data_IF_833478900590
#
_entry.id   IF_833478900590
#
_cell.length_a   1.000
_cell.length_b   1.000
_cell.length_c   1.000
_cell.angle_alpha   90.00
_cell.angle_beta   90.00
_cell.angle_gamma   90.00
#
_symmetry.space_group_name_H-M   'P 1'
#
loop_
_entity.id
_entity.type
_entity.pdbx_description
1 polymer ?
#
# COMPACT_ATOMS: atom_id res chain seq x y z
N UNK A 1 4.72 6.46 0.07
CA UNK A 1 3.03 6.27 -0.46
C UNK A 1 2.92 7.68 -0.65
N UNK A 2 2.91 8.38 -2.25
CA UNK A 2 2.43 9.51 -2.17
C UNK A 2 1.04 9.69 -1.91
N UNK A 3 0.51 11.06 -1.81
CA UNK A 3 -0.62 11.77 -1.57
C UNK A 3 -1.63 11.03 -2.05
N UNK A 4 -1.67 10.91 -3.50
CA UNK A 4 -2.31 10.24 -4.53
C UNK A 4 -1.95 10.38 -5.83
N UNK A 5 -3.01 9.89 -6.93
CA UNK A 5 -2.68 10.07 -8.18
C UNK A 5 -2.86 12.16 -8.51
N UNK A 6 -2.06 12.83 -9.28
CA UNK A 6 -2.39 14.09 -9.18
C UNK A 6 -3.96 14.53 -9.64
N UNK A 7 -4.90 13.76 -10.04
CA UNK A 7 -6.04 13.85 -9.56
C UNK A 7 -6.47 14.37 -8.56
N UNK A 8 -6.02 13.71 -7.55
CA UNK A 8 -6.60 13.15 -6.02
C UNK A 8 -6.09 14.42 -5.45
N UNK A 9 -4.51 14.22 -5.35
CA UNK A 9 -3.92 15.82 -5.26
C UNK A 9 -4.41 17.35 -5.92
N UNK A 10 -5.14 17.12 -6.58
CA UNK A 10 -5.70 18.54 -6.78
C UNK A 10 -7.25 18.50 -6.13
N UNK A 11 -8.01 17.03 -5.71
CA UNK A 11 -8.80 17.34 -5.04
C UNK A 11 -8.96 17.66 -3.43
N UNK A 12 -7.56 17.31 -3.18
CA UNK A 12 -7.03 17.19 -1.90
C UNK A 12 -7.15 18.66 -1.11
N UNK A 13 -6.21 19.64 -2.18
CA UNK A 13 -5.55 21.04 -2.09
C UNK A 13 -6.30 21.87 -2.89
N UNK A 14 -7.14 21.99 -3.92
CA UNK A 14 -7.37 22.98 -4.21
C UNK A 14 -7.78 23.95 -3.64
N UNK A 15 -8.65 23.91 -2.55
CA UNK A 15 -8.87 25.49 -1.73
C UNK A 15 -7.73 26.22 -1.39
N UNK A 16 -6.77 25.66 -0.74
CA UNK A 16 -5.67 26.11 -0.66
C UNK A 16 -4.65 26.84 -1.49
N UNK A 17 -5.20 26.20 -3.31
CA UNK A 17 -4.51 26.99 -4.18
C UNK A 17 -5.71 27.85 -4.26
N UNK A 18 -7.04 28.29 -3.95
CA UNK A 18 -7.82 29.52 -4.41
C UNK A 18 -7.74 30.67 -4.09
N UNK A 19 -7.13 31.37 -5.22
CA UNK A 19 -6.82 32.88 -4.48
C UNK A 19 -5.76 32.91 -5.05
N UNK A 20 -4.68 32.23 -4.87
CA UNK A 20 -3.08 31.99 -4.75
C UNK A 20 -2.41 31.62 -6.64
N UNK A 21 -2.94 30.91 -6.87
CA UNK A 21 -2.89 30.52 -8.39
C UNK A 21 -4.02 30.21 -9.29
N UNK A 22 -4.01 30.55 -10.53
CA UNK A 22 -4.89 30.36 -11.51
C UNK A 22 -5.46 29.05 -11.86
N UNK A 23 -3.92 28.12 -12.52
CA UNK A 23 -4.21 27.18 -12.72
C UNK A 23 -3.48 25.84 -12.13
N UNK A 24 -3.37 24.75 -11.89
CA UNK A 24 -2.39 23.54 -11.13
C UNK A 24 -2.58 22.39 -11.90
N UNK A 25 -0.89 22.02 -12.57
CA UNK A 25 -1.45 20.67 -13.31
C UNK A 25 0.02 19.98 -11.83
N UNK A 26 -0.92 19.34 -11.71
CA UNK A 26 0.08 17.55 -11.08
C UNK A 26 0.37 16.59 -11.68
N UNK A 27 1.69 16.66 -12.19
CA UNK A 27 2.44 15.50 -12.58
C UNK A 27 2.30 14.40 -11.87
N UNK A 28 1.99 13.18 -12.44
CA UNK A 28 1.67 11.57 -12.15
C UNK A 28 2.03 11.20 -13.52
N UNK A 29 2.65 10.05 -13.68
CA UNK A 29 2.91 8.93 -14.16
C UNK A 29 1.73 8.54 -15.14
N UNK A 30 0.66 8.20 -14.08
CA UNK A 30 -0.63 7.37 -14.90
C UNK A 30 -1.62 8.33 -15.35
N UNK A 31 -1.54 9.35 -14.26
CA UNK A 31 -3.03 10.35 -14.37
C UNK A 31 -2.59 11.66 -13.83
N UNK A 32 -2.32 12.06 -14.85
CA UNK A 32 -1.94 13.79 -14.32
C UNK A 32 -2.99 14.64 -14.36
N UNK A 33 -3.36 15.70 -13.38
CA UNK A 33 -4.43 16.59 -13.16
C UNK A 33 -4.14 18.03 -13.83
N UNK A 34 -5.29 18.75 -14.26
CA UNK A 34 -5.45 20.19 -14.47
C UNK A 34 -6.48 20.22 -13.69
N UNK A 35 -6.36 21.62 -12.83
CA UNK A 35 -7.45 22.44 -11.70
C UNK A 35 -8.14 22.37 -12.18
N UNK A 36 -8.07 23.33 -13.05
CA UNK A 36 -9.48 24.20 -13.66
C UNK A 36 -11.12 23.17 -14.37
N UNK A 37 -9.70 22.31 -14.97
CA UNK A 37 -10.92 21.37 -15.26
C UNK A 37 -11.27 20.44 -15.07
N UNK A 38 -10.65 20.10 -13.82
CA UNK A 38 -10.80 19.14 -12.55
C UNK A 38 -12.78 19.55 -12.09
N UNK A 39 -13.26 18.63 -11.77
CA UNK A 39 -14.51 18.63 -10.50
C UNK A 39 -13.68 19.56 -9.54
N UNK A 40 -12.88 19.54 -9.14
CA UNK A 40 -12.37 20.58 -7.90
C UNK A 40 -12.63 21.58 -8.15
N UNK A 41 -11.97 22.28 -9.10
CA UNK A 41 -11.96 23.85 -9.65
C UNK A 41 -12.84 24.33 -10.33
N UNK A 42 -14.05 23.23 -10.83
CA UNK A 42 -15.26 23.79 -11.14
C UNK A 42 -16.41 24.13 -10.12
N UNK A 43 -16.28 22.82 -8.94
CA UNK A 43 -16.94 23.47 -7.55
C UNK A 43 -16.81 25.16 -6.74
N UNK A 44 -15.40 25.01 -7.60
CA UNK A 44 -14.56 27.00 -6.30
C UNK A 44 -14.90 27.74 -7.63
N UNK A 45 -15.71 27.13 -8.79
CA UNK A 45 -15.85 28.51 -9.67
C UNK A 45 -14.63 29.24 -10.27
N UNK A 46 -13.46 28.35 -10.82
CA UNK A 46 -11.97 28.78 -11.11
C UNK A 46 -12.51 28.73 -12.45
N UNK A 47 -12.09 29.71 -13.31
CA UNK A 47 -11.66 30.05 -14.43
C UNK A 47 -10.96 29.09 -15.29
N UNK A 48 -11.32 28.63 -16.30
CA UNK A 48 -10.39 27.74 -17.36
C UNK A 48 -9.36 28.57 -17.24
N UNK A 49 -7.67 28.05 -17.11
CA UNK A 49 -6.72 28.67 -17.27
C UNK A 49 -5.70 28.23 -19.18
N UNK A 50 -6.90 27.33 -19.55
CA UNK A 50 -6.65 26.99 -20.98
C UNK A 50 -5.42 26.57 -21.45
N UNK A 51 -4.69 25.20 -20.28
CA UNK A 51 -3.49 25.05 -20.38
C UNK A 51 -3.61 23.55 -21.42
N UNK A 52 -3.15 23.47 -22.51
CA UNK A 52 -3.44 22.06 -23.07
C UNK A 52 -2.27 20.99 -22.67
N UNK A 53 -2.48 19.81 -22.18
CA UNK A 53 -1.96 18.55 -22.25
C UNK A 53 -1.99 17.73 -23.47
N UNK A 54 -0.46 17.18 -23.35
CA UNK A 54 0.01 16.07 -24.03
C UNK A 54 -0.32 14.52 -24.19
N UNK A 55 -1.53 14.45 -23.50
CA UNK A 55 -2.36 13.32 -23.43
C UNK A 55 -3.57 12.99 -23.43
N UNK A 56 -3.78 11.95 -23.51
CA UNK A 56 -5.24 11.12 -23.29
C UNK A 56 -6.34 11.42 -22.82
N UNK A 57 -6.95 12.34 -23.37
CA UNK A 57 -8.23 12.91 -21.90
C UNK A 57 -9.30 12.26 -21.35
N UNK A 58 -9.43 11.31 -20.34
CA UNK A 58 -10.30 10.54 -19.85
C UNK A 58 -11.89 11.66 -18.97
N UNK A 59 -11.26 12.30 -18.22
CA UNK A 59 -12.52 12.98 -17.90
C UNK A 59 -11.99 14.21 -17.64
N UNK A 60 -12.97 15.26 -17.60
CA UNK A 60 -12.53 16.81 -17.07
C UNK A 60 -11.14 16.50 -16.04
N UNK A 61 -9.85 17.77 -16.09
CA UNK A 61 -8.59 17.65 -15.52
C UNK A 61 -8.74 16.12 -15.37
N UNK A 62 -8.59 15.00 -15.60
CA UNK A 62 -7.79 13.65 -15.83
C UNK A 62 -7.12 13.35 -17.41
N UNK A 63 -5.81 12.83 -17.53
CA UNK A 63 -5.18 12.63 -18.19
C UNK A 63 -4.52 11.64 -18.22
N UNK A 64 -4.61 10.56 -19.10
CA UNK A 64 -3.47 8.87 -19.21
C UNK A 64 -2.39 9.54 -20.14
N UNK A 65 -1.33 9.23 -20.12
CA UNK A 65 -0.24 8.53 -20.75
C UNK A 65 0.52 9.98 -21.65
N UNK A 66 0.68 10.58 -20.36
CA UNK A 66 1.51 11.82 -20.40
C UNK A 66 3.06 12.03 -20.03
N UNK A 67 3.15 10.81 -19.15
CA UNK A 67 4.39 10.37 -18.96
C UNK A 67 4.80 9.10 -19.14
N UNK A 68 6.18 7.84 -18.86
CA UNK A 68 6.55 7.13 -18.43
C UNK A 68 7.17 6.91 -16.93
N UNK A 69 6.57 5.69 -16.28
CA UNK A 69 7.59 5.68 -14.78
C UNK A 69 9.41 5.71 -15.17
N UNK A 70 9.73 6.71 -14.27
CA UNK A 70 11.23 7.12 -14.73
C UNK A 70 11.71 7.65 -13.26
N UNK A 71 13.36 8.17 -13.58
CA UNK A 71 14.08 8.72 -12.46
C UNK A 71 14.07 10.62 -12.75
N UNK A 72 12.78 10.52 -13.04
CA UNK A 72 12.81 12.04 -13.21
C UNK A 72 11.52 12.90 -12.40
N UNK A 73 11.19 14.04 -12.86
CA UNK A 73 10.05 14.30 -11.78
C UNK A 73 9.10 13.73 -11.28
N UNK A 74 8.57 13.67 -10.24
CA UNK A 74 7.60 13.09 -9.80
C UNK A 74 7.38 11.22 -9.65
N UNK A 75 8.81 10.93 -10.51
CA UNK A 75 9.20 9.60 -10.38
C UNK A 75 8.69 8.67 -12.07
N UNK A 76 8.76 9.97 -13.06
CA UNK A 76 8.55 9.82 -14.26
C UNK A 76 9.62 9.76 -15.47
N UNK A 77 9.53 9.49 -16.65
CA UNK A 77 10.82 10.10 -17.49
C UNK A 77 10.93 11.49 -18.18
N UNK A 78 10.19 12.56 -17.09
CA UNK A 78 10.17 14.00 -17.34
C UNK A 78 11.32 14.81 -16.78
N UNK A 79 12.22 15.22 -17.60
CA UNK A 79 13.17 16.25 -16.64
C UNK A 79 12.93 17.54 -17.11
N UNK A 80 11.85 18.01 -17.93
CA UNK A 80 11.20 19.42 -18.10
C UNK A 80 9.77 19.46 -17.75
N UNK A 81 9.42 20.17 -16.60
CA UNK A 81 7.79 19.90 -16.44
C UNK A 81 6.82 20.67 -17.37
N UNK A 82 7.74 21.35 -18.19
CA UNK A 82 6.67 22.00 -19.82
C UNK A 82 6.70 21.22 -20.60
N UNK A 83 7.05 20.02 -20.99
CA UNK A 83 7.10 19.20 -21.91
C UNK A 83 5.86 18.68 -21.60
N UNK A 84 4.96 18.39 -21.03
CA UNK A 84 4.11 17.80 -20.76
C UNK A 84 2.67 18.79 -21.44
N UNK A 85 2.77 19.79 -21.57
CA UNK A 85 2.01 20.53 -22.39
C UNK A 85 2.25 21.13 -23.65
N UNK A 86 0.93 20.94 -24.01
CA UNK A 86 0.54 21.04 -25.67
C UNK A 86 0.73 22.50 -26.30
N UNK A 87 -0.11 22.94 -25.76
CA UNK A 87 -0.44 24.26 -26.13
C UNK A 87 -0.89 25.03 -24.61
N UNK A 88 -0.71 26.69 -24.64
CA UNK A 88 -1.43 27.29 -24.33
C UNK A 88 -2.51 28.17 -24.92
N UNK A 89 -4.27 28.24 -24.71
CA UNK A 89 -4.50 28.85 -26.01
C UNK A 89 -5.21 29.72 -25.26
N UNK A 90 -4.63 30.70 -26.60
CA UNK A 90 -4.52 32.36 -25.80
C UNK A 90 -6.38 32.90 -26.37
N UNK A 91 -7.14 31.98 -26.85
CA UNK A 91 -8.73 32.20 -26.36
C UNK A 91 -9.44 32.41 -24.64
N UNK A 92 -8.64 31.36 -24.17
CA UNK A 92 -8.75 31.22 -22.59
C UNK A 92 -8.16 31.88 -21.81
N UNK A 93 -6.50 31.71 -22.09
CA UNK A 93 -5.65 31.69 -21.07
C UNK A 93 -5.89 33.68 -20.73
N UNK A 94 -4.57 33.96 -20.80
CA UNK A 94 -4.68 35.84 -20.30
C UNK A 94 -3.08 35.64 -20.17
N UNK A 95 -2.27 37.22 -20.54
CA UNK A 95 -0.97 36.90 -19.88
C UNK A 95 -0.95 37.61 -18.34
N UNK A 96 -0.05 37.12 -17.71
CA UNK A 96 -0.30 36.98 -16.01
C UNK A 96 -0.47 36.22 -15.83
N UNK A 97 -1.40 34.85 -16.12
CA UNK A 97 -1.65 33.79 -15.89
C UNK A 97 -0.86 33.11 -14.86
N UNK A 98 -0.72 32.80 -13.89
CA UNK A 98 -0.47 31.93 -12.59
C UNK A 98 -0.56 30.44 -12.74
N UNK A 99 0.78 29.89 -12.93
CA UNK A 99 0.99 28.42 -13.24
C UNK A 99 1.40 27.91 -11.99
N UNK A 100 0.92 26.63 -11.07
CA UNK A 100 1.82 25.99 -10.29
C UNK A 100 1.60 24.56 -11.36
N UNK A 101 3.07 24.18 -11.42
CA UNK A 101 3.12 22.37 -11.55
C UNK A 101 4.01 21.51 -10.33
N UNK A 102 3.36 20.42 -9.89
CA UNK A 102 3.90 19.97 -8.75
C UNK A 102 3.34 18.59 -9.14
N UNK A 103 5.06 17.77 -8.54
CA UNK A 103 4.76 15.96 -8.57
C UNK A 103 3.57 16.03 -7.14
N UNK A 104 3.09 14.40 -7.60
CA UNK A 104 2.46 14.44 -6.36
C UNK A 104 3.09 13.82 -4.86
N UNK A 105 3.92 13.67 -5.09
CA UNK A 105 4.97 14.43 -3.20
C UNK A 105 5.50 15.18 -3.45
N UNK A 106 5.50 16.14 -3.97
CA UNK A 106 5.86 17.87 -3.71
C UNK A 106 7.35 17.74 -3.44
N UNK A 107 7.96 16.82 -3.87
CA UNK A 107 9.44 17.21 -4.32
C UNK A 107 10.05 17.70 -5.36
N UNK A 108 8.88 17.45 -6.56
CA UNK A 108 9.11 18.99 -7.43
C UNK A 108 8.25 19.64 -7.49
N UNK A 109 8.22 20.85 -7.92
CA UNK A 109 7.53 21.54 -8.22
C UNK A 109 8.26 23.26 -8.58
N UNK A 110 7.50 23.86 -10.05
CA UNK A 110 8.06 24.87 -10.39
C UNK A 110 6.67 25.58 -10.84
N UNK A 111 6.91 27.27 -10.46
CA UNK A 111 5.85 28.43 -10.42
C UNK A 111 6.01 28.40 -11.78
N UNK A 112 4.86 29.51 -13.10
CA UNK A 112 5.49 30.38 -14.30
C UNK A 112 4.16 31.10 -14.15
N UNK A 113 4.76 32.30 -15.07
CA UNK A 113 4.04 33.15 -15.53
C UNK A 113 3.43 33.13 -16.90
N UNK A 114 1.99 33.39 -17.01
CA UNK A 114 2.13 33.27 -18.63
C UNK A 114 2.18 34.76 -19.27
N UNK A 115 3.75 35.08 -20.38
CA UNK A 115 3.95 36.38 -20.69
C UNK A 115 2.09 36.70 -22.02
N UNK A 116 3.00 38.07 -22.43
CA UNK A 116 2.10 38.62 -23.78
C UNK A 116 2.55 37.32 -25.07
N UNK A 117 2.83 37.13 -25.04
CA UNK A 117 3.14 35.93 -26.12
C UNK A 117 2.67 35.03 -26.10
N UNK A 118 1.92 34.58 -24.70
CA UNK A 118 1.29 33.51 -24.07
C UNK A 118 2.70 31.99 -23.81
N UNK A 119 3.56 32.55 -23.52
CA UNK A 119 4.65 31.70 -23.40
C UNK A 119 4.59 31.40 -21.74
N UNK A 120 5.02 30.21 -21.27
CA UNK A 120 5.00 29.94 -19.68
C UNK A 120 6.46 30.44 -19.52
N UNK A 121 6.50 31.59 -18.57
CA UNK A 121 8.16 32.16 -17.87
C UNK A 121 8.23 31.91 -16.62
N UNK A 122 9.22 30.97 -16.44
CA UNK A 122 9.76 30.56 -15.07
C UNK A 122 9.85 31.78 -14.16
N UNK A 123 8.78 31.76 -12.62
CA UNK A 123 8.75 32.83 -11.83
C UNK A 123 9.13 32.26 -10.62
N UNK A 124 9.78 33.16 -9.46
CA UNK A 124 9.67 33.05 -8.13
C UNK A 124 8.12 32.16 -7.50
N UNK A 125 8.37 31.45 -6.61
CA UNK A 125 7.10 30.41 -6.21
C UNK A 125 7.01 30.97 -4.98
N UNK A 126 5.85 31.66 -4.85
CA UNK A 126 4.78 32.92 -3.76
C UNK A 126 4.94 31.54 -2.07
N UNK A 127 5.33 32.47 -1.20
CA UNK A 127 5.85 31.65 0.05
C UNK A 127 4.32 30.63 0.70
N UNK A 128 3.15 31.40 -0.32
CA UNK A 128 1.95 30.57 0.23
C UNK A 128 1.76 29.15 -0.58
N UNK A 129 2.63 29.30 -1.91
CA UNK A 129 2.20 28.07 -2.66
C UNK A 129 3.18 27.18 -2.35
N UNK A 130 4.57 28.01 -2.02
CA UNK A 130 5.67 26.66 -1.54
C UNK A 130 5.28 25.99 0.00
N UNK A 131 4.28 26.25 0.36
CA UNK A 131 4.02 26.16 1.89
C UNK A 131 2.48 25.07 1.60
N UNK A 132 2.04 25.18 0.54
CA UNK A 132 1.13 24.21 -0.04
C UNK A 132 1.53 23.34 -0.82
N UNK A 133 2.97 23.21 -1.25
CA UNK A 133 3.87 22.03 -1.92
C UNK A 133 4.51 21.48 -0.78
N UNK A 134 4.86 22.06 0.10
CA UNK A 134 5.48 21.28 1.52
C UNK A 134 4.18 20.41 1.94
N UNK A 135 3.15 20.49 1.83
CA UNK A 135 1.93 19.98 2.74
C UNK A 135 1.41 18.89 1.79
N UNK A 136 2.04 18.81 0.35
CA UNK A 136 1.94 17.69 -0.57
C UNK A 136 2.64 16.72 -0.16
N UNK A 137 4.06 17.08 0.59
CA UNK A 137 5.25 15.89 1.05
C UNK A 137 5.14 15.79 2.63
N UNK A 138 4.27 16.61 3.53
CA UNK A 138 3.83 16.43 4.66
C UNK A 138 2.79 14.86 4.82
N UNK A 139 1.82 14.74 3.48
CA UNK A 139 1.12 14.17 3.21
C UNK A 139 1.32 12.32 2.90
N UNK A 140 2.53 12.72 2.75
CA UNK A 140 3.33 11.27 2.20
C UNK A 140 3.93 10.84 3.17
N UNK A 141 3.74 9.31 3.16
CA UNK A 141 4.25 8.12 4.18
C UNK A 141 5.56 7.62 3.38
N UNK A 142 6.24 6.59 4.28
CA UNK A 142 7.38 5.95 3.93
C UNK A 142 6.51 4.76 3.13
N UNK A 143 7.14 4.56 1.86
CA UNK A 143 6.78 3.22 1.20
C UNK A 143 7.52 1.68 2.18
N UNK A 144 6.60 1.22 2.48
CA UNK A 144 7.04 0.11 2.99
C UNK A 144 6.30 -1.38 2.32
N UNK A 145 7.39 -2.22 2.28
CA UNK A 145 7.11 -3.81 1.41
C UNK A 145 6.25 -4.45 2.75
N UNK A 146 5.40 -5.10 2.59
CA UNK A 146 4.56 -6.00 3.18
C UNK A 146 4.25 -7.30 2.52
N UNK A 147 5.00 -8.74 3.54
CA UNK A 147 4.95 -9.65 2.92
C UNK A 147 3.87 -10.83 3.26
N UNK A 148 2.83 -10.67 2.58
CA UNK A 148 2.03 -11.63 3.63
C UNK A 148 1.81 -13.48 2.99
N UNK A 149 2.20 -14.09 3.49
CA UNK A 149 2.30 -15.80 3.40
C UNK A 149 0.38 -16.44 3.52
N UNK A 150 0.46 -16.98 2.17
CA UNK A 150 -1.28 -17.27 2.10
C UNK A 150 -0.94 -18.27 1.86
N UNK A 151 -1.82 -19.38 2.86
CA UNK A 151 -1.79 -20.61 2.11
C UNK A 151 -2.94 -21.40 2.73
N UNK A 152 -3.02 -22.91 2.31
CA UNK A 152 -4.01 -24.06 2.42
C UNK A 152 -3.90 -25.24 3.48
N UNK A 153 -4.02 -25.50 4.40
CA UNK A 153 -3.95 -26.59 5.27
C UNK A 153 -4.65 -27.70 4.83
N UNK A 154 -3.73 -28.29 3.85
CA UNK A 154 -4.45 -29.57 2.88
C UNK A 154 -5.02 -31.03 3.65
N UNK A 155 -5.87 -32.25 2.96
CA UNK A 155 -6.50 -32.88 3.33
C UNK A 155 -5.00 -33.73 4.56
N UNK A 156 -4.14 -34.14 3.85
CA UNK A 156 -3.05 -34.65 4.29
C UNK A 156 -2.10 -34.26 5.24
N UNK A 157 -2.06 -32.82 5.43
CA UNK A 157 -1.52 -32.27 6.44
C UNK A 157 -2.32 -32.61 7.93
N UNK A 158 -3.81 -31.79 7.79
CA UNK A 158 -4.81 -32.38 8.58
C UNK A 158 -4.99 -33.43 8.79
N UNK A 159 -4.82 -34.36 8.14
CA UNK A 159 -4.61 -36.01 8.64
C UNK A 159 -3.37 -36.12 9.52
N UNK A 160 -2.57 -35.46 9.51
CA UNK A 160 -1.27 -35.55 10.27
C UNK A 160 -1.46 -34.92 11.54
N UNK A 161 -2.36 -34.40 11.94
CA UNK A 161 -3.14 -34.09 13.23
C UNK A 161 -4.15 -34.80 13.71
N UNK A 162 -5.18 -35.32 12.41
CA UNK A 162 -6.02 -36.13 13.69
C UNK A 162 -6.15 -36.85 12.73
N UNK A 163 -6.99 -38.62 12.86
CA UNK A 163 -7.71 -39.08 11.96
C UNK A 163 -9.02 -38.77 10.89
N UNK A 164 -9.48 -37.74 11.41
CA UNK A 164 -10.28 -37.37 11.06
C UNK A 164 -10.41 -35.81 10.65
N UNK A 165 -9.86 -35.88 9.33
CA UNK A 165 -9.52 -33.87 9.24
C UNK A 165 -10.50 -33.58 9.18
N UNK A 166 -12.07 -33.06 9.00
CA UNK A 166 -12.93 -32.38 9.10
C UNK A 166 -13.14 -31.91 10.38
N UNK A 167 -13.47 -32.70 11.53
CA UNK A 167 -13.52 -32.24 12.71
C UNK A 167 -12.31 -31.37 12.80
N UNK A 168 -10.94 -31.05 12.60
CA UNK A 168 -10.24 -30.36 13.05
C UNK A 168 -10.27 -29.27 12.44
N UNK A 169 -10.82 -29.00 11.00
CA UNK A 169 -11.39 -27.77 10.33
C UNK A 169 -12.76 -27.29 11.03
N UNK A 170 -13.79 -27.81 11.37
CA UNK A 170 -15.12 -27.23 11.81
C UNK A 170 -14.32 -26.84 13.14
N UNK A 171 -13.42 -27.09 14.20
CA UNK A 171 -12.96 -26.66 15.31
C UNK A 171 -12.20 -25.47 15.09
N UNK A 172 -11.48 -25.63 14.10
CA UNK A 172 -10.70 -24.09 13.86
C UNK A 172 -11.40 -23.03 12.71
N UNK A 173 -12.45 -23.25 12.67
CA UNK A 173 -12.95 -22.83 11.88
C UNK A 173 -14.79 -21.81 13.06
N UNK A 174 -14.88 -22.47 13.86
CA UNK A 174 -15.58 -22.20 15.34
C UNK A 174 -14.74 -21.97 16.46
N UNK A 175 -13.30 -21.12 16.35
CA UNK A 175 -12.64 -20.62 17.12
C UNK A 175 -12.29 -21.37 18.03
N UNK A 176 -12.42 -22.99 18.62
CA UNK A 176 -11.60 -23.60 19.35
C UNK A 176 -10.67 -24.29 19.12
N UNK A 177 -9.91 -24.05 18.05
CA UNK A 177 -8.82 -24.16 17.95
C UNK A 177 -7.45 -23.00 16.91
N UNK A 178 -6.67 -22.68 18.05
CA UNK A 178 -5.96 -21.52 17.89
C UNK A 178 -5.11 -21.79 16.57
N UNK A 179 -4.90 -21.25 15.22
CA UNK A 179 -3.96 -21.49 14.33
C UNK A 179 -2.35 -19.88 14.63
N UNK A 180 -1.65 -20.55 14.51
CA UNK A 180 0.21 -19.43 14.64
C UNK A 180 0.68 -19.90 13.38
N UNK A 181 1.26 -19.39 12.80
CA UNK A 181 2.46 -19.75 12.22
C UNK A 181 3.90 -19.20 13.02
N UNK A 182 5.23 -20.06 13.61
CA UNK A 182 6.31 -19.47 14.01
C UNK A 182 5.75 -18.69 15.06
N UNK A 183 4.51 -19.09 15.96
CA UNK A 183 3.95 -18.09 17.18
C UNK A 183 3.29 -17.04 16.36
N UNK A 184 3.81 -16.32 15.23
CA UNK A 184 2.91 -15.27 14.80
C UNK A 184 1.25 -15.44 14.77
N UNK A 185 0.45 -14.52 15.05
CA UNK A 185 -0.79 -14.73 14.70
C UNK A 185 -1.43 -14.75 13.21
N UNK A 186 -2.15 -15.38 13.04
CA UNK A 186 -3.17 -15.94 11.80
C UNK A 186 -4.47 -15.58 10.97
N UNK A 187 -4.11 -14.73 10.52
CA UNK A 187 -5.70 -14.49 9.53
C UNK A 187 -6.38 -15.77 8.80
N UNK A 188 -7.66 -16.53 9.54
CA UNK A 188 -8.32 -17.52 8.79
C UNK A 188 -9.33 -16.73 8.05
N UNK A 189 -9.01 -17.23 6.56
CA UNK A 189 -10.27 -17.14 5.41
C UNK A 189 -11.42 -17.69 5.51
N UNK A 190 -12.74 -17.00 5.26
CA UNK A 190 -13.90 -16.88 5.34
C UNK A 190 -13.86 -18.62 4.16
N UNK A 191 -15.24 -19.13 4.74
CA UNK A 191 -14.89 -20.85 3.76
C UNK A 191 -14.92 -22.10 4.76
N UNK A 192 -14.71 -22.87 3.09
CA UNK A 192 -14.52 -24.43 4.02
C UNK A 192 -12.82 -24.56 4.02
N UNK A 193 -12.95 -25.34 4.58
CA UNK A 193 -11.19 -26.09 5.01
C UNK A 193 -10.46 -25.10 5.70
N UNK A 194 -8.87 -24.88 6.50
CA UNK A 194 -8.55 -23.98 6.96
C UNK A 194 -7.26 -23.54 5.49
N UNK A 195 -7.79 -22.15 5.61
CA UNK A 195 -7.16 -21.46 4.98
C UNK A 195 -5.95 -19.93 5.45
N UNK A 196 -5.46 -19.42 5.69
CA UNK A 196 -4.35 -18.53 6.51
C UNK A 196 -3.72 -17.73 5.82
N UNK A 197 -3.45 -16.57 6.30
CA UNK A 197 -2.94 -15.79 6.28
C UNK A 197 -1.95 -15.32 7.30
N UNK A 198 -0.58 -14.71 7.23
CA UNK A 198 0.49 -13.93 8.07
C UNK A 198 1.09 -13.72 7.33
N UNK A 199 1.12 -12.03 8.25
CA UNK A 199 2.32 -11.33 8.25
C UNK A 199 3.85 -11.81 8.32
N UNK A 200 4.69 -12.38 7.29
CA UNK A 200 6.56 -12.95 7.18
C UNK A 200 7.30 -12.17 8.26
N UNK A 201 7.18 -10.50 8.52
CA UNK A 201 7.23 -10.18 9.54
C UNK A 201 7.28 -9.60 10.78
N UNK A 202 5.88 -10.73 11.31
CA UNK A 202 6.07 -10.90 12.48
C UNK A 202 6.66 -12.54 12.90
N UNK A 203 6.94 -13.45 11.64
CA UNK A 203 7.33 -14.42 12.26
C UNK A 203 9.13 -14.43 12.67
N UNK A 204 9.70 -15.66 13.07
CA UNK A 204 10.46 -15.40 13.80
C UNK A 204 11.92 -15.63 11.76
N UNK A 205 13.24 -15.12 11.87
CA UNK A 205 13.93 -15.35 11.02
C UNK A 205 14.51 -16.83 10.05
N UNK A 206 13.75 -16.58 9.48
CA UNK A 206 14.63 -18.03 8.91
C UNK A 206 12.91 -19.68 9.05
N UNK A 207 11.74 -19.15 9.86
CA UNK A 207 11.16 -20.09 9.98
C UNK A 207 10.34 -20.96 9.03
N UNK A 208 10.46 -20.25 7.91
CA UNK A 208 10.47 -21.46 6.96
C UNK A 208 11.53 -22.06 6.36
N UNK A 209 11.34 -23.35 6.08
CA UNK A 209 12.15 -24.67 5.13
C UNK A 209 11.84 -24.94 3.86
N UNK A 210 12.63 -25.41 3.08
CA UNK A 210 12.59 -26.12 1.79
C UNK A 210 12.61 -27.82 2.02
N UNK A 211 11.96 -28.55 1.08
CA UNK A 211 12.62 -29.83 0.65
C UNK A 211 13.15 -30.24 -0.28
N UNK A 212 13.71 -31.14 -0.82
CA UNK A 212 14.32 -31.27 -2.00
C UNK A 212 13.59 -31.21 -3.20
N UNK A 213 11.96 -31.97 -3.21
CA UNK A 213 11.23 -31.63 -3.62
C UNK A 213 10.58 -30.50 -3.59
N UNK A 214 10.02 -29.63 -4.81
CA UNK A 214 10.22 -28.55 -4.73
C UNK A 214 8.82 -28.07 -3.87
N UNK A 215 8.75 -27.78 -2.55
CA UNK A 215 7.81 -27.76 -1.70
C UNK A 215 8.50 -27.01 -0.54
N UNK A 216 7.60 -26.14 0.19
CA UNK A 216 8.16 -25.13 1.33
C UNK A 216 7.46 -26.02 2.60
N UNK A 217 8.51 -25.78 3.52
CA UNK A 217 7.71 -26.07 5.17
C UNK A 217 7.43 -24.88 5.30
N UNK A 218 6.34 -24.73 5.79
CA UNK A 218 5.50 -23.19 6.96
C UNK A 218 5.77 -24.37 8.36
N UNK A 219 5.94 -23.10 9.03
CA UNK A 219 5.84 -23.74 10.47
C UNK A 219 4.00 -23.70 11.44
N UNK A 220 3.19 -23.89 11.02
CA UNK A 220 1.77 -24.05 11.30
C UNK A 220 1.69 -24.67 12.27
N UNK A 221 1.11 -24.13 13.74
CA UNK A 221 1.15 -24.67 14.11
C UNK A 221 -0.64 -24.63 15.11
N UNK A 222 -1.19 -25.92 15.94
CA UNK A 222 -2.51 -25.92 16.02
C UNK A 222 -2.19 -26.27 17.72
N UNK A 223 -3.15 -24.95 18.64
CA UNK A 223 -3.16 -24.73 19.59
C UNK A 223 -4.55 -24.81 20.55
N UNK A 224 -4.50 -26.38 21.59
CA UNK A 224 -6.18 -26.24 21.65
C UNK A 224 -6.08 -27.02 22.96
N UNK A 225 -7.42 -27.34 23.34
CA UNK A 225 -7.28 -28.31 24.90
C UNK A 225 -6.95 -29.55 24.76
N UNK A 226 -6.11 -30.57 25.07
CA UNK A 226 -5.74 -31.69 24.94
C UNK A 226 -7.09 -32.77 25.02
N UNK A 227 -8.08 -32.24 25.49
CA UNK A 227 -9.68 -33.52 25.60
C UNK A 227 -9.93 -33.14 24.30
N UNK A 228 -9.81 -31.71 23.89
CA UNK A 228 -10.66 -31.62 22.73
C UNK A 228 -9.70 -32.17 20.96
N UNK A 229 -8.48 -32.18 21.37
CA UNK A 229 -7.52 -33.25 20.88
C UNK A 229 -8.23 -34.65 20.71
N UNK A 230 -8.08 -35.29 21.56
CA UNK A 230 -8.56 -36.02 21.96
C UNK A 230 -9.71 -36.72 21.55
N UNK A 231 -10.85 -35.86 21.49
CA UNK A 231 -12.39 -36.22 20.87
C UNK A 231 -12.13 -36.02 19.45
N UNK A 232 -11.56 -35.10 18.67
CA UNK A 232 -11.45 -34.95 17.16
C UNK A 232 -10.64 -35.86 16.75
N UNK A 233 -10.38 -37.56 17.38
CA UNK A 233 -9.63 -38.15 16.97
C UNK A 233 -7.86 -38.04 16.70
N UNK A 234 -7.47 -37.22 17.58
CA UNK A 234 -6.13 -36.77 17.48
C UNK A 234 -5.33 -37.80 17.76
N UNK A 235 -3.64 -37.88 17.28
CA UNK A 235 -2.70 -38.93 17.55
C UNK A 235 -2.46 -39.13 19.02
N UNK A 236 -2.43 -39.36 19.96
CA UNK A 236 -2.20 -38.71 21.46
C UNK A 236 -1.20 -39.47 21.91
N UNK A 237 -1.65 -40.77 21.46
CA UNK A 237 0.01 -41.88 21.62
C UNK A 237 1.36 -41.03 21.38
N UNK A 238 1.32 -39.73 20.29
CA UNK A 238 2.47 -39.28 20.17
C UNK A 238 3.13 -37.97 20.69
N UNK A 239 1.65 -37.80 21.47
CA UNK A 239 1.96 -36.65 22.20
C UNK A 239 2.87 -36.85 23.21
N UNK A 240 3.61 -35.89 23.33
CA UNK A 240 5.00 -35.56 24.82
C UNK A 240 4.69 -34.55 25.33
N UNK A 241 4.99 -34.72 27.05
CA UNK A 241 4.76 -33.13 27.83
C UNK A 241 5.94 -32.13 27.21
N UNK A 242 5.84 -30.67 27.46
CA UNK A 242 6.65 -29.54 26.95
C UNK A 242 8.10 -29.66 27.85
N UNK A 243 7.92 -30.31 29.11
CA UNK A 243 8.95 -30.47 29.78
C UNK A 243 10.36 -31.53 29.14
N UNK A 244 9.72 -32.43 28.34
CA UNK A 244 10.81 -33.28 27.58
C UNK A 244 11.26 -32.61 26.18
N UNK A 245 10.58 -32.15 25.31
CA UNK A 245 10.84 -31.28 25.05
C UNK A 245 11.39 -30.21 25.10
N UNK A 246 11.73 -29.51 26.02
CA UNK A 246 12.78 -28.56 26.35
C UNK A 246 13.51 -29.39 26.95
N UNK A 247 14.20 -30.43 27.39
CA UNK A 247 15.04 -31.09 28.34
C UNK A 247 15.95 -31.85 27.24
N UNK A 248 15.15 -32.48 26.00
CA UNK A 248 15.79 -32.83 24.52
C UNK A 248 16.89 -31.47 24.07
N UNK A 249 15.59 -30.53 23.28
CA UNK A 249 15.85 -29.91 22.71
C UNK A 249 16.14 -28.16 23.21
N UNK A 250 15.77 -28.26 24.49
CA UNK A 250 16.04 -26.19 24.81
C UNK A 250 17.69 -26.38 24.55
N UNK A 251 18.57 -26.84 24.61
CA UNK A 251 20.11 -26.29 24.58
C UNK A 251 20.18 -25.52 23.17
N UNK A 252 19.67 -26.71 22.16
CA UNK A 252 20.38 -26.12 20.83
C UNK A 252 18.88 -25.41 20.27
N UNK A 253 17.48 -25.02 20.60
CA UNK A 253 16.61 -24.35 20.14
C UNK A 253 16.95 -23.13 20.11
N UNK A 254 16.90 -22.32 18.60
CA UNK A 254 16.81 -20.76 18.73
C UNK A 254 16.06 -20.43 19.72
N UNK A 255 16.09 -19.31 20.21
CA UNK A 255 15.08 -18.63 20.87
C UNK A 255 15.26 -17.16 20.67
N UNK A 256 13.97 -16.60 19.67
CA UNK A 256 13.92 -15.06 19.64
C UNK A 256 12.78 -14.44 20.34
N UNK A 257 12.61 -13.00 20.83
CA UNK A 257 11.73 -12.79 21.01
C UNK A 257 10.63 -12.39 20.43
N UNK A 258 9.31 -12.25 20.90
CA UNK A 258 7.73 -12.30 19.97
C UNK A 258 8.54 -10.96 20.04
N UNK A 259 7.91 -10.33 18.41
CA UNK A 259 7.82 -8.60 18.19
C UNK A 259 6.89 -8.68 19.22
N UNK A 260 7.03 -7.03 20.34
CA UNK A 260 6.60 -6.64 21.43
C UNK A 260 4.53 -5.99 20.81
N UNK A 261 4.77 -6.09 19.93
CA UNK A 261 3.34 -5.87 19.32
C UNK A 261 2.14 -6.68 19.21
N UNK A 262 3.01 -8.00 19.66
CA UNK A 262 1.75 -9.20 18.94
C UNK A 262 1.24 -9.49 20.64
N UNK A 263 0.12 -10.40 20.29
CA UNK A 263 -0.41 -11.06 21.60
C UNK A 263 0.43 -12.42 21.55
N UNK A 264 0.42 -12.42 23.11
CA UNK A 264 1.00 -13.73 23.78
C UNK A 264 0.59 -15.18 22.52
N UNK A 265 0.54 -16.23 22.10
CA UNK A 265 0.12 -17.02 21.69
C UNK A 265 -1.27 -18.04 22.57
N UNK A 266 -0.89 -17.74 24.18
CA UNK A 266 -2.07 -17.92 25.30
C UNK A 266 -3.10 -17.17 25.66
N UNK A 267 -2.65 -15.69 25.46
CA UNK A 267 -3.48 -14.44 25.49
C UNK A 267 -5.03 -14.60 25.04
N UNK A 268 -6.17 -13.97 25.54
CA UNK A 268 -7.64 -14.17 24.79
C UNK A 268 -7.10 -13.75 23.80
N UNK A 269 -8.12 -13.90 22.77
CA UNK A 269 -8.10 -13.61 21.31
C UNK A 269 -8.98 -12.33 20.90
#
# INVERSE_FOLDING_TARGET
MRVGCGSAAIGIMAQQWRGHVDEVMVDHDHTPGVLTEHQAGRCLDMRPGGIRVRGRRSTPGRYFQVAHPGTGWGGTDITDPLSIIEAVDPAIAWPGLRLLMTSTTGEDAAYFVVDEEFRLISAPMPATIAATVARIGENCEPALTSILFMAGAGGSLRAGVTDNPILLTRAVQDGRVRLTMGGAPCTLWPGGGITIMADVLDLPDGAFGSVPTPALVAPLEFTLPATLYAAMGGHVAQAVPLARVLQEYGATARRQPMPGRLPWPGAAP
#
